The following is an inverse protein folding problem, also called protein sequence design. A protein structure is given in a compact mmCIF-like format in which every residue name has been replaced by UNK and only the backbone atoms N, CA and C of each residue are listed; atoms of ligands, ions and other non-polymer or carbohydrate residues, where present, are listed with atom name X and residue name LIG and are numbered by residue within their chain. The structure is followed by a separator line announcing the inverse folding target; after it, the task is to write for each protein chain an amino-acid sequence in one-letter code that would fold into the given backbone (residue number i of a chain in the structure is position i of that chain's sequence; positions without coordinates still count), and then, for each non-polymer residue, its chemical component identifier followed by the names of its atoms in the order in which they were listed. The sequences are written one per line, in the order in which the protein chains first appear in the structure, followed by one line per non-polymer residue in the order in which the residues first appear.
data_IF_208492936361
#
_entry.id   IF_208492936361
#
_cell.length_a   1.000
_cell.length_b   1.000
_cell.length_c   1.000
_cell.angle_alpha   90.00
_cell.angle_beta   90.00
_cell.angle_gamma   90.00
#
_symmetry.space_group_name_H-M   'P 1'
#
loop_
_entity.id
_entity.type
_entity.pdbx_description
1 polymer ?
#
# COMPACT_ATOMS: atom_id res chain seq x y z
N UNK A 1 23.25 30.43 6.17
CA UNK A 1 23.37 29.20 5.91
C UNK A 1 22.38 28.28 5.46
N UNK A 2 22.60 28.29 4.70
CA UNK A 2 21.07 27.39 3.83
C UNK A 2 21.59 26.07 3.22
N UNK A 3 21.02 24.80 3.83
CA UNK A 3 20.80 23.64 2.86
C UNK A 3 21.81 22.71 2.91
N UNK A 4 22.61 22.27 3.65
CA UNK A 4 23.56 21.29 3.13
C UNK A 4 22.19 19.80 3.93
N UNK A 5 21.28 19.92 4.64
CA UNK A 5 20.38 18.87 5.14
C UNK A 5 19.69 18.44 3.44
N UNK A 6 19.26 19.50 2.51
CA UNK A 6 18.71 18.97 1.04
C UNK A 6 19.29 18.11 0.11
N UNK A 7 20.62 18.02 0.23
CA UNK A 7 21.64 17.25 -0.39
C UNK A 7 21.48 15.34 -0.16
N UNK A 8 20.83 15.00 1.31
CA UNK A 8 21.17 13.51 1.71
C UNK A 8 19.99 12.75 0.52
N UNK A 9 19.86 12.77 -0.65
CA UNK A 9 19.02 11.64 -1.06
C UNK A 9 19.55 9.94 -0.84
N UNK A 10 19.55 9.60 0.51
CA UNK A 10 19.37 8.00 0.79
C UNK A 10 19.59 7.17 -0.60
N UNK A 11 20.57 6.48 -1.01
CA UNK A 11 20.49 5.39 -2.19
C UNK A 11 19.27 4.87 -2.08
N UNK A 12 18.72 4.46 -3.71
CA UNK A 12 17.51 3.44 -3.27
C UNK A 12 17.69 2.53 -3.05
N UNK A 13 18.97 1.31 -2.71
CA UNK A 13 19.24 0.19 -1.85
C UNK A 13 19.38 0.82 -0.83
N UNK A 14 19.79 1.88 0.26
CA UNK A 14 19.68 2.25 1.66
C UNK A 14 18.01 2.77 1.52
N UNK A 15 17.34 3.30 1.05
CA UNK A 15 16.04 3.31 1.29
C UNK A 15 15.03 2.26 1.16
N UNK A 16 15.68 1.26 0.23
CA UNK A 16 14.90 -0.07 0.46
C UNK A 16 15.10 -0.52 1.92
N UNK A 17 16.18 -0.69 2.06
CA UNK A 17 16.81 -1.32 3.38
C UNK A 17 16.04 -0.65 4.70
N UNK A 18 15.89 0.71 4.85
CA UNK A 18 15.08 1.42 5.85
C UNK A 18 14.01 0.87 5.67
N UNK A 19 12.93 0.98 4.79
CA UNK A 19 11.99 0.72 4.49
C UNK A 19 11.87 -0.68 4.98
N UNK A 20 12.43 -1.71 4.71
CA UNK A 20 12.25 -3.04 5.22
C UNK A 20 12.22 -3.21 6.56
N UNK A 21 13.66 -2.67 7.32
CA UNK A 21 13.66 -2.55 8.29
C UNK A 21 12.62 -1.62 9.46
N UNK A 22 12.28 -0.61 8.80
CA UNK A 22 11.10 0.37 9.65
C UNK A 22 10.13 -0.40 9.67
N UNK A 23 9.53 -1.28 8.50
CA UNK A 23 7.81 -2.02 8.51
C UNK A 23 8.02 -3.28 9.01
N UNK A 24 9.35 -3.78 9.62
CA UNK A 24 9.81 -4.80 10.56
C UNK A 24 9.72 -4.59 11.50
N UNK A 25 9.60 -3.62 12.06
CA UNK A 25 9.72 -2.73 13.25
C UNK A 25 7.94 -2.17 13.62
N UNK A 26 7.27 -2.36 12.86
CA UNK A 26 5.90 -1.61 12.89
C UNK A 26 6.12 0.29 12.68
N UNK A 27 7.34 0.74 12.37
CA UNK A 27 7.73 2.21 12.72
C UNK A 27 6.73 3.27 11.38
N UNK A 28 5.37 3.18 11.61
CA UNK A 28 4.78 3.96 10.40
C UNK A 28 5.61 5.32 9.76
N UNK A 29 6.18 5.90 10.41
CA UNK A 29 6.58 7.46 10.05
C UNK A 29 7.74 7.43 9.74
N UNK A 30 8.98 6.11 9.48
CA UNK A 30 10.28 5.96 9.17
C UNK A 30 9.81 5.25 7.83
N UNK A 31 8.69 4.70 7.78
CA UNK A 31 8.74 3.53 6.86
C UNK A 31 8.10 4.39 5.74
N UNK A 32 7.19 5.34 6.09
CA UNK A 32 6.48 6.40 5.01
C UNK A 32 7.61 7.31 4.72
N UNK A 33 8.54 8.06 5.32
CA UNK A 33 9.43 8.68 4.69
C UNK A 33 10.46 7.89 3.98
N UNK A 34 11.04 6.75 4.30
CA UNK A 34 11.69 5.78 3.65
C UNK A 34 11.07 6.03 1.79
N UNK A 35 9.44 5.45 1.89
CA UNK A 35 8.77 5.21 0.94
C UNK A 35 8.67 6.81 -0.16
N UNK A 36 8.77 7.58 0.57
CA UNK A 36 8.75 9.29 -0.26
C UNK A 36 10.49 9.25 -0.74
N UNK A 37 11.57 8.97 -0.36
CA UNK A 37 12.20 9.04 -1.53
C UNK A 37 12.65 7.84 -2.48
N UNK A 38 11.75 6.79 -2.09
CA UNK A 38 11.71 5.91 -3.06
C UNK A 38 10.83 6.58 -4.26
N UNK A 39 9.97 7.26 -4.03
CA UNK A 39 8.92 7.96 -5.15
C UNK A 39 9.25 8.88 -5.58
N UNK A 40 10.57 9.71 -4.76
CA UNK A 40 11.65 10.31 -5.44
C UNK A 40 12.58 9.73 -6.19
N UNK A 41 13.19 8.57 -6.01
CA UNK A 41 13.58 8.27 -7.00
C UNK A 41 13.37 7.63 -8.16
N UNK A 42 12.43 7.02 -7.97
CA UNK A 42 11.17 6.80 -9.50
C UNK A 42 11.01 8.23 -10.33
N UNK A 43 10.92 9.06 -10.11
CA UNK A 43 10.21 10.09 -10.75
C UNK A 43 11.83 11.11 -11.07
N UNK A 44 12.58 11.07 -11.03
CA UNK A 44 14.15 11.14 -10.83
C UNK A 44 14.60 10.39 -11.87
N UNK A 45 14.52 9.40 -11.94
CA UNK A 45 14.90 8.11 -12.90
C UNK A 45 13.93 8.11 -14.22
N UNK A 46 12.70 8.45 -13.98
CA UNK A 46 11.90 8.63 -15.74
C UNK A 46 12.00 9.91 -15.69
N UNK A 47 12.82 11.10 -15.34
CA UNK A 47 13.26 12.19 -16.00
C UNK A 47 14.72 11.97 -17.00
N UNK A 48 15.57 11.33 -16.20
CA UNK A 48 16.53 11.24 -16.39
C UNK A 48 17.11 11.42 -18.01
N UNK A 49 17.98 11.10 -18.88
CA UNK A 49 18.26 10.75 -20.18
C UNK A 49 19.88 10.13 -19.88
N UNK A 50 19.51 8.72 -20.16
CA UNK A 50 18.74 8.09 -20.63
C UNK A 50 17.60 7.53 -19.26
N UNK A 51 16.58 7.68 -19.77
CA UNK A 51 15.03 6.97 -18.77
C UNK A 51 16.00 5.91 -17.57
N UNK A 52 15.48 5.97 -16.34
CA UNK A 52 15.96 4.62 -15.54
C UNK A 52 14.61 4.45 -14.78
N UNK A 53 14.24 3.56 -15.05
CA UNK A 53 13.15 3.10 -15.02
C UNK A 53 13.08 2.01 -13.10
N UNK A 54 12.88 2.85 -12.26
CA UNK A 54 13.14 1.83 -11.16
C UNK A 54 11.50 1.50 -10.85
N UNK A 55 11.49 0.48 -9.95
CA UNK A 55 10.33 0.61 -9.47
C UNK A 55 10.50 -0.70 -7.96
N UNK A 56 9.27 -0.40 -7.13
CA UNK A 56 9.35 -0.94 -5.72
C UNK A 56 8.67 -2.58 -5.79
N UNK A 57 9.61 -3.19 -5.07
CA UNK A 57 8.96 -4.47 -5.12
C UNK A 57 7.03 -4.82 -4.49
N UNK A 58 6.59 -5.28 -4.94
CA UNK A 58 5.40 -5.79 -4.41
C UNK A 58 5.11 -5.87 -3.10
N UNK A 59 5.98 -6.73 -2.57
CA UNK A 59 5.82 -7.78 -1.42
C UNK A 59 6.19 -6.46 -0.52
N UNK A 60 7.20 -5.48 -0.76
CA UNK A 60 7.36 -4.26 0.35
C UNK A 60 6.50 -3.21 0.06
N UNK A 61 5.00 -3.48 -1.17
CA UNK A 61 4.61 -2.20 -0.69
C UNK A 61 3.31 -3.21 -0.01
N UNK A 62 2.82 -4.35 0.19
CA UNK A 62 2.52 -4.91 0.84
C UNK A 62 2.83 -5.48 2.16
N UNK A 63 3.67 -5.63 2.72
CA UNK A 63 4.22 -5.11 3.71
C UNK A 63 3.82 -3.81 4.13
N UNK A 64 4.38 -2.51 3.94
CA UNK A 64 4.03 -1.60 4.05
C UNK A 64 2.08 -0.78 3.98
N UNK A 65 1.51 -1.77 3.49
CA UNK A 65 -0.02 -1.99 3.31
C UNK A 65 -0.39 -2.51 4.88
N UNK A 66 0.43 -3.67 5.39
CA UNK A 66 0.60 -4.25 6.64
C UNK A 66 0.81 -3.87 7.54
N UNK A 67 1.53 -2.59 7.57
CA UNK A 67 2.41 -1.75 8.78
C UNK A 67 1.16 -0.90 8.89
N UNK A 68 0.63 -0.44 7.94
CA UNK A 68 -0.48 0.96 8.40
C UNK A 68 -1.77 0.04 8.56
N UNK A 69 -1.95 -0.58 8.49
CA UNK A 69 -3.56 -1.58 8.97
C UNK A 69 -3.18 -2.02 10.82
N UNK A 70 -1.70 -2.32 10.76
CA UNK A 70 -1.24 -2.51 12.04
C UNK A 70 -0.59 -1.13 12.95
N UNK A 71 -0.61 -0.02 12.45
CA UNK A 71 -0.58 1.18 12.92
C UNK A 71 -1.34 2.36 12.61
N UNK A 72 -2.73 2.00 12.52
CA UNK A 72 -3.67 2.67 12.15
C UNK A 72 -3.45 4.39 11.36
N UNK A 73 -2.02 4.07 10.15
CA UNK A 73 -1.37 5.37 9.63
C UNK A 73 -1.70 5.25 8.33
N UNK A 74 -3.54 6.35 7.90
CA UNK A 74 -3.68 6.73 6.53
C UNK A 74 -3.03 7.38 5.81
N UNK A 75 -1.53 7.99 6.01
CA UNK A 75 -0.50 8.53 5.27
C UNK A 75 0.45 7.19 4.57
N UNK A 76 0.94 6.89 5.80
CA UNK A 76 1.55 5.21 4.66
C UNK A 76 0.85 4.53 3.70
N UNK A 77 -0.60 4.36 4.09
CA UNK A 77 -1.75 3.51 3.40
C UNK A 77 -1.56 4.35 1.97
N UNK A 78 -1.78 5.39 2.25
CA UNK A 78 -2.24 6.21 0.83
C UNK A 78 -0.65 6.54 0.03
N UNK A 79 0.53 6.86 0.79
CA UNK A 79 1.84 6.67 -0.24
C UNK A 79 1.89 4.79 -0.97
N UNK A 80 1.80 4.18 0.46
CA UNK A 80 2.12 2.67 -0.58
C UNK A 80 1.77 2.20 -1.27
N UNK A 81 0.14 2.68 -1.75
CA UNK A 81 -0.32 2.59 -3.10
C UNK A 81 -0.29 3.40 -3.89
N UNK A 82 0.02 4.65 -3.61
CA UNK A 82 0.38 5.39 -4.92
C UNK A 82 1.94 5.26 -5.08
N UNK A 83 2.37 4.29 -4.68
CA UNK A 83 3.91 4.00 -5.19
C UNK A 83 3.93 2.81 -5.69
N UNK A 84 2.57 1.59 -5.66
CA UNK A 84 2.64 0.58 -6.16
C UNK A 84 1.88 0.66 -7.84
N UNK A 85 1.04 2.05 -7.49
CA UNK A 85 0.41 2.06 -9.03
C UNK A 85 0.98 2.46 -10.15
N UNK A 86 3.06 3.22 -9.35
CA UNK A 86 3.47 3.89 -9.97
C UNK A 86 4.25 2.76 -10.37
N UNK A 87 5.26 2.18 -9.95
CA UNK A 87 5.85 0.81 -9.75
C UNK A 87 5.17 -0.50 -10.95
N UNK A 88 3.94 0.28 -10.93
CA UNK A 88 3.30 -0.76 -12.10
C UNK A 88 3.13 -0.19 -13.64
N UNK A 89 3.34 0.91 -13.50
CA UNK A 89 3.10 1.82 -14.60
C UNK A 89 1.30 1.70 -15.13
N UNK A 90 0.42 1.34 -14.13
CA UNK A 90 -0.89 1.19 -15.10
C UNK A 90 -1.07 0.16 -15.57
N UNK A 91 0.04 -0.41 -16.30
CA UNK A 91 0.13 -1.72 -17.16
C UNK A 91 -0.52 -2.81 -16.35
N UNK A 92 -0.38 -3.43 -15.31
CA UNK A 92 -1.14 -4.68 -14.52
C UNK A 92 -1.73 -4.20 -13.52
N UNK A 93 -2.46 -5.06 -13.19
CA UNK A 93 -3.64 -4.86 -11.86
C UNK A 93 -2.73 -5.26 -10.58
N UNK A 94 -2.22 -4.70 -9.45
CA UNK A 94 -1.67 -5.24 -8.29
C UNK A 94 -2.25 -6.71 -7.84
N UNK A 95 -1.60 -7.12 -7.11
CA UNK A 95 -1.93 -8.64 -6.69
C UNK A 95 -3.08 -9.09 -5.81
N UNK A 96 -3.35 -10.07 -5.71
CA UNK A 96 -5.19 -9.79 -4.19
C UNK A 96 -4.24 -9.58 -3.14
N UNK A 97 -2.70 -9.98 -2.93
CA UNK A 97 -2.49 -10.07 -1.44
C UNK A 97 -2.22 -7.75 -1.12
N UNK A 98 -1.95 -7.37 -2.56
CA UNK A 98 -2.05 -5.75 -2.32
C UNK A 98 -3.54 -5.26 -2.01
N UNK A 99 -4.31 -5.89 -2.61
CA UNK A 99 -5.57 -5.31 -2.43
C UNK A 99 -5.85 -5.90 -1.05
N UNK A 100 -6.30 -6.75 -0.83
CA UNK A 100 -5.79 -7.63 0.59
C UNK A 100 -6.07 -6.75 1.75
N UNK A 101 -4.27 -6.37 1.78
CA UNK A 101 -3.80 -5.57 2.60
C UNK A 101 -4.26 -4.15 2.59
N UNK A 102 -5.16 -3.25 1.17
CA UNK A 102 -5.35 -1.88 0.79
C UNK A 102 -7.07 -2.11 1.81
N UNK A 103 -7.62 -3.06 1.67
CA UNK A 103 -8.57 -3.38 2.39
C UNK A 103 -8.67 -3.35 3.97
N UNK A 104 -7.96 -4.18 4.65
CA UNK A 104 -7.44 -4.18 5.79
C UNK A 104 -6.86 -2.93 6.59
N UNK A 105 -6.30 -2.17 5.67
CA UNK A 105 -5.59 -0.95 6.25
C UNK A 105 -6.74 -0.26 6.42
N UNK A 106 -7.64 0.16 5.29
CA UNK A 106 -8.99 1.10 5.26
C UNK A 106 -10.02 0.28 6.95
N UNK A 107 -10.59 -1.14 6.97
CA UNK A 107 -11.11 -1.48 7.68
C UNK A 107 -10.44 -1.03 8.99
N UNK A 108 -9.55 -1.06 9.24
CA UNK A 108 -8.50 -0.95 10.24
C UNK A 108 -8.78 0.69 10.75
N UNK A 109 -8.38 1.34 9.74
CA UNK A 109 -8.67 2.60 9.94
C UNK A 109 -10.34 3.41 10.43
N UNK A 110 -11.32 2.14 10.18
CA UNK A 110 -12.87 2.26 10.06
C UNK A 110 -13.51 2.92 8.96
N UNK A 111 -12.57 3.29 7.69
CA UNK A 111 -13.17 3.99 6.75
C UNK A 111 -13.36 3.09 6.06
N UNK A 112 -14.85 2.53 6.31
CA UNK A 112 -15.64 0.89 5.32
C UNK A 112 -16.05 1.63 3.93
N UNK A 113 -16.27 2.84 3.81
CA UNK A 113 -16.44 3.08 2.46
C UNK A 113 -15.72 2.76 1.54
N UNK A 114 -14.29 3.38 1.69
CA UNK A 114 -12.75 3.05 0.74
C UNK A 114 -12.36 1.88 1.23
N UNK A 115 -12.79 0.58 1.90
CA UNK A 115 -12.58 -0.38 2.13
C UNK A 115 -13.77 -1.01 1.66
N UNK A 116 -14.92 -1.03 0.92
CA UNK A 116 -15.59 -1.63 -0.20
C UNK A 116 -15.55 -1.13 -1.67
N UNK A 117 -15.41 -0.13 -1.63
CA UNK A 117 -14.89 0.78 -2.96
C UNK A 117 -13.61 -0.26 -3.70
N UNK A 118 -12.75 -0.36 -2.98
CA UNK A 118 -11.21 -1.36 -2.92
C UNK A 118 -11.72 -2.81 -3.03
N UNK A 119 -12.80 -3.06 -2.51
CA UNK A 119 -13.15 -4.90 -2.69
C UNK A 119 -14.00 -4.99 -3.92
N UNK A 120 -14.57 -3.71 -4.77
CA UNK A 120 -15.24 -4.04 -5.44
C UNK A 120 -14.48 -3.50 -7.07
N UNK A 121 -13.25 -2.63 -6.57
CA UNK A 121 -11.88 -2.31 -7.65
C UNK A 121 -11.30 -3.99 -7.55
N UNK A 122 -11.08 -4.86 -6.50
CA UNK A 122 -10.41 -6.22 -6.69
C UNK A 122 -10.98 -7.19 -6.79
N UNK A 123 -12.84 -7.34 -6.91
CA UNK A 123 -13.68 -8.20 -7.47
C UNK A 123 -13.77 -7.64 -8.98
N UNK A 124 -13.65 -6.52 -9.18
CA UNK A 124 -13.60 -6.15 -10.93
C UNK A 124 -12.53 -6.45 -11.73
N UNK A 125 -11.03 -6.73 -10.75
CA UNK A 125 -10.02 -7.35 -11.21
C UNK A 125 -9.89 -8.65 -11.58
N UNK A 126 -9.89 -9.55 -10.39
CA UNK A 126 -10.05 -10.68 -10.24
C UNK A 126 -11.02 -11.86 -10.27
N UNK A 127 -12.54 -11.35 -9.93
CA UNK A 127 -13.48 -11.74 -9.62
C UNK A 127 -14.36 -12.58 -10.94
N UNK A 128 -13.39 -13.08 -12.39
CA UNK A 128 -14.01 -13.87 -13.20
C UNK A 128 -12.57 -14.69 -13.98
N UNK A 129 -11.34 -14.74 -12.88
CA UNK A 129 -10.27 -15.21 -12.76
C UNK A 129 -10.65 -16.85 -12.65
N UNK A 130 -9.73 -17.98 -13.72
CA UNK A 130 -10.14 -19.47 -13.16
C UNK A 130 -9.43 -19.88 -12.01
N UNK A 131 -8.48 -18.51 -11.40
CA UNK A 131 -7.39 -18.87 -10.87
C UNK A 131 -7.92 -18.34 -9.26
N UNK A 132 -9.18 -18.43 -9.21
CA UNK A 132 -10.15 -17.88 -8.30
C UNK A 132 -9.62 -18.50 -7.16
N UNK A 133 -8.82 -18.57 -6.08
CA UNK A 133 -8.18 -19.29 -4.91
C UNK A 133 -10.04 -19.62 -4.11
N UNK A 134 -10.49 -20.70 -3.87
CA UNK A 134 -11.66 -20.74 -2.87
C UNK A 134 -11.83 -20.03 -1.93
N UNK A 135 -10.48 -19.22 -1.38
CA UNK A 135 -10.99 -18.66 -0.44
C UNK A 135 -10.45 -16.82 -0.64
N UNK A 136 -10.38 -16.64 -1.82
CA UNK A 136 -9.68 -15.45 -1.87
C UNK A 136 -10.41 -13.94 -1.34
N UNK A 137 -12.06 -14.65 -1.70
CA UNK A 137 -13.21 -13.58 -0.98
C UNK A 137 -14.12 -14.29 -0.29
N UNK A 138 -13.13 -14.99 1.29
CA UNK A 138 -13.99 -15.52 2.10
C UNK A 138 -14.25 -14.52 3.16
N UNK A 139 -15.33 -13.95 3.56
CA UNK A 139 -15.12 -13.39 4.84
C UNK A 139 -14.75 -14.04 6.27
N UNK A 140 -14.13 -15.33 6.21
CA UNK A 140 -14.10 -15.86 7.49
C UNK A 140 -12.37 -16.01 7.17
N UNK A 141 -12.18 -16.12 6.20
CA UNK A 141 -10.38 -15.76 5.98
C UNK A 141 -9.74 -14.62 5.11
N UNK A 142 -9.70 -14.43 4.21
CA UNK A 142 -9.32 -13.45 3.61
C UNK A 142 -9.76 -12.04 3.49
N UNK A 143 -11.02 -12.34 3.87
CA UNK A 143 -11.92 -10.62 4.07
C UNK A 143 -12.19 -10.41 5.43
N UNK A 144 -11.43 -11.83 6.60
CA UNK A 144 -12.49 -11.06 8.23
C UNK A 144 -12.16 -9.78 8.47
N UNK A 145 -11.00 -8.95 8.52
CA UNK A 145 -10.95 -7.32 9.13
C UNK A 145 -11.66 -7.01 8.65
N UNK A 146 -12.58 -6.78 7.14
CA UNK A 146 -13.59 -6.30 7.08
C UNK A 146 -14.93 -6.55 7.68
N UNK A 147 -15.10 -8.11 7.26
CA UNK A 147 -15.86 -8.72 8.42
C UNK A 147 -15.96 -8.21 9.78
N UNK A 148 -15.06 -8.37 10.53
CA UNK A 148 -14.51 -7.74 11.58
C UNK A 148 -15.14 -6.37 11.72
N UNK A 149 -14.63 -5.33 10.77
CA UNK A 149 -14.75 -4.08 11.41
C UNK A 149 -16.19 -3.36 10.82
N UNK A 150 -16.86 -4.15 9.86
CA UNK A 150 -18.61 -3.88 10.07
C UNK A 150 -19.00 -4.53 11.21
N UNK A 151 -18.48 -5.16 12.27
CA UNK A 151 -19.66 -5.59 13.20
C UNK A 151 -19.27 -4.49 14.80
N UNK A 152 -18.16 -3.54 14.59
CA UNK A 152 -17.83 -2.58 15.57
C UNK A 152 -18.71 -1.73 15.52
N UNK A 153 -18.73 -0.62 14.63
CA UNK A 153 -19.33 0.28 14.22
C UNK A 153 -20.69 0.50 12.71
N UNK A 154 -21.05 -0.76 12.20
CA UNK A 154 -21.82 -1.15 11.65
C UNK A 154 -21.68 -0.44 9.94
N UNK A 155 -23.09 -0.40 8.95
CA UNK A 155 -23.53 0.50 8.11
C UNK A 155 -23.74 2.00 8.35
N UNK A 156 -23.81 2.20 9.97
CA UNK A 156 -23.82 3.75 9.92
C UNK A 156 -22.86 4.45 9.36
N UNK A 157 -21.71 4.01 9.51
CA UNK A 157 -20.90 4.90 8.69
C UNK A 157 -20.77 4.37 7.19
N UNK A 158 -21.76 4.09 6.68
CA UNK A 158 -21.79 3.88 4.94
C UNK A 158 -22.89 5.26 4.78
N UNK A 159 -23.67 5.46 5.50
CA UNK A 159 -25.42 6.10 5.17
C UNK A 159 -24.31 7.97 5.26
N UNK A 160 -23.71 8.34 5.67
CA UNK A 160 -22.68 9.42 5.33
C UNK A 160 -22.59 10.34 4.52
#
# INVERSE_FOLDING_TARGET
AMDENKALCPSWNLCTFIADVALQADNSKLAFHALKFLASWIVCGENARPAVLLSVDEGLTVAALGTAARTYNANLLDASWAILRRSLRQRRAPTPEAYLGKIHAYSSLGNLQRAFSTLNEFENAYGNSTEVEQDMFSPFTSLYPLAVACSKNGFATLDS
#
